data_IF_506770221907
#
_entry.id   IF_506770221907
#
_cell.length_a   1.000
_cell.length_b   1.000
_cell.length_c   1.000
_cell.angle_alpha   90.00
_cell.angle_beta   90.00
_cell.angle_gamma   90.00
#
_symmetry.space_group_name_H-M   'P 1'
#
loop_
_entity.id
_entity.type
_entity.pdbx_description
1 polymer ?
#
# COMPACT_ATOMS: atom_id res chain seq x y z
N UNK A 1 -14.84 44.01 9.89
CA UNK A 1 -15.15 43.06 8.97
C UNK A 1 -14.03 42.62 8.20
N UNK A 2 -14.19 41.12 8.02
CA UNK A 2 -13.78 40.08 6.44
C UNK A 2 -12.37 40.35 6.65
N UNK A 3 -11.46 39.09 7.09
CA UNK A 3 -10.68 38.67 6.74
C UNK A 3 -10.44 37.80 4.92
N UNK A 4 -9.20 38.01 4.02
CA UNK A 4 -8.89 36.96 3.08
C UNK A 4 -7.48 37.09 3.31
N UNK A 5 -7.33 35.72 3.85
CA UNK A 5 -5.63 35.28 4.19
C UNK A 5 -5.44 34.53 3.12
N UNK A 6 -4.97 35.21 2.15
CA UNK A 6 -3.90 34.78 0.74
C UNK A 6 -2.95 34.17 1.30
N UNK A 7 -2.86 32.94 1.18
CA UNK A 7 -1.28 32.16 1.60
C UNK A 7 -1.49 32.00 0.11
N UNK A 8 -0.24 33.06 -0.17
CA UNK A 8 0.69 33.23 -1.37
C UNK A 8 1.61 32.46 -1.23
N UNK A 9 1.94 31.84 -2.30
CA UNK A 9 3.17 30.28 -1.86
C UNK A 9 4.14 31.55 -2.22
N UNK A 10 5.43 32.68 -1.50
CA UNK A 10 6.39 33.32 -1.99
C UNK A 10 7.30 31.86 -2.22
N UNK A 11 7.47 32.10 -3.74
CA UNK A 11 8.94 31.75 -4.11
C UNK A 11 10.29 32.38 -3.46
N UNK A 12 11.04 32.21 -2.83
CA UNK A 12 12.00 32.38 -2.23
C UNK A 12 12.97 32.35 -3.71
N UNK A 13 13.56 33.49 -4.39
CA UNK A 13 14.52 33.97 -4.75
C UNK A 13 15.86 33.58 -4.42
N UNK A 14 16.48 32.62 -5.19
CA UNK A 14 17.85 32.02 -4.85
C UNK A 14 18.83 32.68 -5.36
N UNK A 15 19.21 33.58 -5.04
CA UNK A 15 20.54 34.07 -5.36
C UNK A 15 21.67 33.18 -4.62
N UNK A 16 22.91 33.11 -5.64
CA UNK A 16 23.72 32.09 -6.00
C UNK A 16 24.45 32.22 -5.05
N UNK A 17 25.03 30.88 -4.46
CA UNK A 17 26.48 30.56 -3.75
C UNK A 17 26.47 29.36 -3.08
N UNK A 18 26.96 28.46 -3.38
CA UNK A 18 27.24 27.36 -2.49
C UNK A 18 26.63 26.84 -1.09
N UNK A 19 26.12 25.79 -1.24
CA UNK A 19 25.56 24.98 0.20
C UNK A 19 24.86 23.79 -0.09
N UNK A 20 25.01 23.12 -1.17
CA UNK A 20 25.28 21.45 -1.19
C UNK A 20 24.94 21.17 0.19
N UNK A 21 23.17 20.98 0.84
CA UNK A 21 22.92 20.72 2.42
C UNK A 21 21.71 20.48 2.30
N UNK A 22 21.62 18.76 2.16
CA UNK A 22 20.72 17.78 1.99
C UNK A 22 19.62 18.11 2.26
N UNK A 23 18.43 18.67 1.37
CA UNK A 23 17.15 19.06 1.71
C UNK A 23 16.50 17.65 1.71
N UNK A 24 15.33 17.33 2.38
CA UNK A 24 14.85 16.09 2.65
C UNK A 24 13.60 15.67 1.49
N UNK A 25 14.03 15.86 0.51
CA UNK A 25 13.62 15.55 -1.14
C UNK A 25 12.43 14.32 -0.84
N UNK A 26 12.18 13.76 0.66
CA UNK A 26 11.48 12.32 0.46
C UNK A 26 9.79 11.93 0.90
N UNK A 27 9.40 13.22 1.71
CA UNK A 27 8.80 12.91 2.50
C UNK A 27 6.91 12.94 1.70
N UNK A 28 6.76 13.80 0.45
CA UNK A 28 5.83 13.47 -0.48
C UNK A 28 5.52 12.07 -1.35
N UNK A 29 6.49 11.87 -1.50
CA UNK A 29 6.89 10.45 -2.36
C UNK A 29 6.74 9.35 -0.85
N UNK A 30 6.88 9.70 -0.27
CA UNK A 30 6.55 8.55 1.43
C UNK A 30 4.96 8.67 1.34
N UNK A 31 5.06 9.76 1.50
CA UNK A 31 3.39 9.90 1.98
C UNK A 31 2.48 8.96 1.04
N UNK A 32 3.27 9.34 -0.09
CA UNK A 32 1.94 8.51 -1.42
C UNK A 32 2.37 7.17 -0.91
N UNK A 33 3.55 6.63 -0.98
CA UNK A 33 3.48 5.10 -0.74
C UNK A 33 3.38 4.56 0.59
N UNK A 34 3.11 5.42 1.34
CA UNK A 34 2.36 5.25 2.74
C UNK A 34 0.93 4.88 2.23
N UNK A 35 0.54 5.54 1.71
CA UNK A 35 -1.51 5.76 1.41
C UNK A 35 -1.52 4.73 0.63
N UNK A 36 -1.08 4.15 -0.28
CA UNK A 36 -1.10 3.42 -1.52
C UNK A 36 -0.69 1.92 -1.06
N UNK A 37 0.58 2.04 0.16
CA UNK A 37 0.64 0.20 0.49
C UNK A 37 -0.08 0.05 1.65
N UNK A 38 -1.36 1.06 2.44
CA UNK A 38 -1.92 0.53 3.45
C UNK A 38 -3.63 0.84 3.08
N UNK A 39 -3.81 1.64 2.25
CA UNK A 39 -5.38 1.38 1.23
C UNK A 39 -5.37 0.00 1.33
N UNK A 40 -7.03 -0.49 1.73
CA UNK A 40 -7.71 -1.74 1.40
C UNK A 40 -7.93 -1.54 0.45
N UNK A 41 -8.49 -2.67 -0.35
CA UNK A 41 -8.77 -2.70 -1.63
C UNK A 41 -9.84 -2.11 -2.46
N UNK A 42 -10.72 -1.67 -1.24
CA UNK A 42 -11.72 -0.71 -1.97
C UNK A 42 -11.56 0.69 -2.38
N UNK A 43 -9.92 1.20 -1.74
CA UNK A 43 -9.50 2.59 -1.56
C UNK A 43 -8.61 2.77 -2.90
N UNK A 44 -8.89 3.76 -3.89
CA UNK A 44 -7.83 3.83 -4.95
C UNK A 44 -7.10 5.12 -4.66
N UNK A 45 -5.58 4.86 -4.39
CA UNK A 45 -4.66 6.09 -4.32
C UNK A 45 -4.68 6.54 -5.73
N UNK A 46 -4.79 7.77 -5.93
CA UNK A 46 -3.82 8.54 -7.51
C UNK A 46 -3.49 9.72 -6.75
N UNK A 47 -2.08 10.23 -7.30
CA UNK A 47 -0.90 11.29 -7.55
C UNK A 47 -1.45 12.39 -8.55
N UNK A 48 -2.18 13.47 -8.26
CA UNK A 48 -2.35 14.72 -9.04
C UNK A 48 -1.39 15.77 -9.12
N UNK A 49 -0.72 16.13 -9.63
CA UNK A 49 0.46 17.08 -9.34
C UNK A 49 1.71 16.83 -9.06
N UNK A 50 2.99 17.99 -8.46
CA UNK A 50 3.99 17.90 -8.31
C UNK A 50 4.05 17.48 -6.90
N UNK A 51 4.59 16.39 -7.10
CA UNK A 51 5.39 15.94 -6.11
C UNK A 51 6.94 16.47 -5.26
N UNK A 52 6.99 16.66 -4.38
CA UNK A 52 7.95 17.30 -3.47
C UNK A 52 9.00 18.65 -3.58
N UNK A 53 7.73 19.62 -4.51
CA UNK A 53 8.75 21.06 -4.56
C UNK A 53 8.68 22.04 -3.36
N UNK A 54 7.70 22.13 -2.55
CA UNK A 54 7.34 22.93 -1.48
C UNK A 54 8.16 22.47 -0.21
N UNK A 55 8.41 21.05 0.22
CA UNK A 55 8.78 20.73 1.31
C UNK A 55 7.70 20.68 2.67
N UNK A 56 6.27 21.03 2.14
CA UNK A 56 5.17 21.41 2.97
C UNK A 56 4.51 19.86 3.49
N UNK A 57 5.27 18.40 2.37
CA UNK A 57 3.63 17.67 1.90
C UNK A 57 2.58 17.54 1.16
N UNK A 58 2.19 16.87 0.66
CA UNK A 58 1.13 17.00 -0.33
C UNK A 58 -0.42 17.17 0.31
N UNK A 59 -0.98 17.83 -0.58
CA UNK A 59 -2.40 18.36 -0.04
C UNK A 59 -3.29 16.44 -0.45
N UNK A 60 -4.02 15.78 0.13
CA UNK A 60 -5.07 15.10 0.12
C UNK A 60 -6.73 15.32 -0.42
N UNK A 61 -7.30 14.73 -0.89
CA UNK A 61 -8.43 15.23 -1.63
C UNK A 61 -9.07 13.37 -1.09
N UNK A 62 -9.93 13.33 -0.64
CA UNK A 62 -10.89 12.18 -0.07
C UNK A 62 -12.12 12.27 -0.93
N UNK A 63 -12.58 11.43 -1.91
CA UNK A 63 -13.65 11.72 -2.61
C UNK A 63 -14.55 10.57 -2.02
N UNK A 64 -16.01 10.18 -2.49
CA UNK A 64 -16.80 11.26 -3.18
C UNK A 64 -16.99 12.52 -2.43
N UNK A 65 -16.47 12.51 -0.89
CA UNK A 65 -17.34 13.47 0.04
C UNK A 65 -16.47 15.03 -0.49
N UNK A 66 -15.24 15.00 -1.40
CA UNK A 66 -14.64 16.20 -1.06
C UNK A 66 -13.69 16.47 0.12
N UNK A 67 -14.13 15.80 0.96
CA UNK A 67 -13.03 16.01 2.00
C UNK A 67 -11.42 16.65 1.82
N UNK A 68 -11.14 17.65 2.27
CA UNK A 68 -9.46 18.36 2.32
C UNK A 68 -8.72 18.43 2.79
N UNK A 69 -7.53 17.58 2.94
CA UNK A 69 -6.80 17.68 3.81
C UNK A 69 -5.47 18.34 3.56
N UNK A 70 -4.87 19.56 4.18
CA UNK A 70 -3.09 19.75 3.94
C UNK A 70 -2.55 19.58 4.70
N UNK A 71 -1.53 19.42 3.80
CA UNK A 71 0.12 19.57 4.68
C UNK A 71 0.49 18.07 4.87
N UNK A 72 0.06 16.95 4.84
CA UNK A 72 0.08 15.33 4.71
C UNK A 72 1.61 15.29 4.64
N UNK A 73 2.62 16.04 5.79
CA UNK A 73 4.15 15.48 5.74
C UNK A 73 4.51 14.55 6.00
N UNK A 74 3.71 13.98 6.91
CA UNK A 74 4.28 12.64 7.63
C UNK A 74 3.83 11.28 7.00
N UNK A 75 4.37 9.99 6.95
CA UNK A 75 3.72 9.15 6.76
C UNK A 75 2.89 8.56 8.37
N UNK A 76 2.85 9.03 9.61
CA UNK A 76 2.01 8.80 10.30
C UNK A 76 0.75 9.83 10.26
N UNK A 77 1.22 10.61 10.10
CA UNK A 77 -0.79 11.44 9.51
C UNK A 77 -1.15 10.69 8.44
N UNK A 78 -0.31 10.33 7.25
CA UNK A 78 -1.46 9.99 6.30
C UNK A 78 -1.97 8.65 6.83
N UNK A 79 -1.28 7.67 7.27
CA UNK A 79 -1.77 6.47 8.01
C UNK A 79 -2.99 6.75 8.78
N UNK A 80 -3.10 7.72 9.82
CA UNK A 80 -4.06 8.32 10.99
C UNK A 80 -5.27 8.66 9.72
N UNK A 81 -5.22 9.65 8.90
CA UNK A 81 -5.76 9.86 7.71
C UNK A 81 -6.51 8.74 7.39
N UNK A 82 -5.56 8.02 6.32
CA UNK A 82 -6.26 6.30 5.93
C UNK A 82 -7.19 5.58 6.95
N UNK A 83 -6.65 5.47 8.26
CA UNK A 83 -7.64 5.03 9.49
C UNK A 83 -8.54 5.70 9.85
N UNK A 84 -8.90 6.91 9.67
CA UNK A 84 -9.84 7.36 10.19
C UNK A 84 -11.21 7.18 8.61
N UNK A 85 -11.09 7.32 7.98
CA UNK A 85 -11.71 7.16 6.79
C UNK A 85 -11.97 5.91 6.15
N UNK A 86 -11.47 5.47 6.86
CA UNK A 86 -11.87 3.50 6.53
C UNK A 86 -12.94 3.24 7.53
N UNK A 87 -12.94 4.63 8.42
CA UNK A 87 -14.19 3.78 10.07
C UNK A 87 -13.24 2.73 11.22
N UNK A 88 -12.28 2.52 10.92
CA UNK A 88 -11.47 1.59 11.70
C UNK A 88 -11.89 1.90 13.03
N UNK A 89 -11.99 1.08 14.16
CA UNK A 89 -11.84 1.30 15.46
C UNK A 89 -10.40 1.69 16.04
N UNK A 90 -10.77 1.70 17.31
CA UNK A 90 -9.48 2.49 18.17
C UNK A 90 -8.33 1.11 18.42
N UNK A 91 -8.49 -0.07 17.60
CA UNK A 91 -7.97 -1.37 18.26
C UNK A 91 -6.56 -1.24 17.49
N UNK A 92 -7.26 -0.66 16.17
CA UNK A 92 -5.72 -1.03 15.55
C UNK A 92 -4.94 0.57 14.64
N UNK A 93 -3.90 0.36 15.95
CA UNK A 93 -3.34 1.28 15.74
C UNK A 93 -2.12 1.73 14.21
N UNK A 94 -2.53 2.39 13.74
CA UNK A 94 -2.01 3.03 12.79
C UNK A 94 0.02 2.98 12.48
N UNK A 95 -0.09 2.79 14.01
CA UNK A 95 2.09 2.21 14.02
C UNK A 95 1.69 1.08 13.60
N UNK A 96 0.87 0.29 14.25
CA UNK A 96 1.40 -1.25 13.30
C UNK A 96 1.34 -1.52 11.83
N UNK A 97 0.66 -0.49 11.51
CA UNK A 97 0.16 -0.78 10.23
C UNK A 97 1.67 -0.33 9.43
N UNK A 98 2.39 1.25 9.72
CA UNK A 98 3.47 1.14 9.16
C UNK A 98 4.68 0.21 9.64
N UNK A 99 4.52 0.01 10.69
CA UNK A 99 5.32 -0.93 10.80
C UNK A 99 5.49 -1.82 10.14
N UNK A 100 3.94 -2.80 9.82
CA UNK A 100 3.98 -3.63 8.57
C UNK A 100 4.29 -3.19 7.36
N UNK A 101 3.88 -2.20 6.59
CA UNK A 101 4.67 -1.52 5.87
C UNK A 101 6.60 -1.15 5.43
N UNK A 102 7.04 -1.29 6.83
CA UNK A 102 8.36 -1.24 6.78
C UNK A 102 8.86 -2.66 6.89
N UNK A 103 8.27 -3.35 7.21
CA UNK A 103 8.63 -4.85 7.31
C UNK A 103 8.78 -5.46 5.52
N UNK A 104 7.03 -5.12 4.85
CA UNK A 104 7.03 -5.61 3.63
C UNK A 104 7.81 -5.27 2.97
N UNK A 105 8.44 -3.66 2.79
CA UNK A 105 9.68 -3.00 2.33
C UNK A 105 10.84 -4.20 2.10
N UNK A 106 11.23 -4.10 3.45
CA UNK A 106 12.51 -4.99 3.39
C UNK A 106 12.32 -6.67 2.96
N UNK A 107 10.81 -7.13 3.10
CA UNK A 107 10.75 -8.53 2.92
C UNK A 107 10.92 -8.32 0.96
N UNK A 108 10.97 -7.23 0.41
CA UNK A 108 10.81 -7.15 -0.89
C UNK A 108 12.66 -7.14 -1.49
N UNK A 109 13.18 -6.31 -0.43
CA UNK A 109 14.66 -5.92 -0.74
C UNK A 109 15.18 -7.53 -0.25
N UNK A 110 14.77 -8.26 0.59
CA UNK A 110 15.46 -9.45 0.77
C UNK A 110 15.43 -10.42 -0.35
N UNK A 111 13.84 -10.51 -1.03
CA UNK A 111 13.41 -10.81 -2.16
C UNK A 111 14.31 -10.60 -3.24
N UNK A 112 14.99 -9.46 -3.65
CA UNK A 112 15.51 -9.30 -4.63
C UNK A 112 17.02 -9.45 -4.88
N UNK A 113 16.95 -10.15 -3.34
CA UNK A 113 18.47 -10.74 -3.08
C UNK A 113 18.59 -12.14 -3.10
N UNK A 114 17.34 -12.71 -3.48
CA UNK A 114 17.12 -14.02 -3.07
C UNK A 114 17.26 -14.43 -2.46
N UNK A 115 16.86 -13.70 -0.71
CA UNK A 115 17.16 -14.28 0.49
C UNK A 115 15.00 -14.98 0.86
N UNK A 116 15.00 -15.85 -0.10
CA UNK A 116 13.17 -15.95 -0.01
C UNK A 116 12.52 -16.94 1.42
N UNK A 117 13.84 -17.29 2.31
CA UNK A 117 13.39 -17.67 3.66
C UNK A 117 13.24 -16.19 4.94
N UNK A 118 14.13 -15.58 4.36
CA UNK A 118 13.91 -14.18 5.53
C UNK A 118 13.08 -13.71 5.12
N UNK A 119 12.67 -13.64 3.74
CA UNK A 119 11.87 -12.39 3.12
C UNK A 119 10.20 -12.64 3.51
N UNK A 120 9.89 -14.17 3.68
CA UNK A 120 8.66 -15.16 4.10
C UNK A 120 8.85 -14.75 5.46
N UNK A 121 9.43 -14.77 6.39
CA UNK A 121 9.66 -14.91 7.29
C UNK A 121 9.02 -13.07 8.00
N UNK A 122 9.60 -12.06 7.26
CA UNK A 122 9.42 -10.64 6.91
C UNK A 122 7.91 -10.37 6.97
N UNK A 123 7.21 -10.87 5.76
CA UNK A 123 5.88 -10.83 5.58
C UNK A 123 5.31 -11.54 6.50
N UNK A 124 5.47 -12.61 6.98
CA UNK A 124 4.50 -13.22 7.70
C UNK A 124 4.50 -12.54 9.66
N UNK A 125 5.90 -12.03 9.71
CA UNK A 125 5.68 -10.40 10.98
C UNK A 125 4.56 -9.44 10.56
N UNK A 126 4.33 -9.29 9.15
CA UNK A 126 4.13 -7.98 9.00
C UNK A 126 2.14 -8.40 9.05
N UNK A 127 1.86 -9.37 8.93
CA UNK A 127 0.57 -9.81 9.21
C UNK A 127 0.36 -9.69 10.27
N UNK A 128 1.12 -10.83 11.20
CA UNK A 128 0.75 -10.82 12.83
C UNK A 128 0.76 -9.70 13.11
N UNK A 129 1.09 -8.67 12.64
CA UNK A 129 0.59 -7.25 13.24
C UNK A 129 -0.60 -7.10 13.12
N UNK A 130 -1.65 -7.36 12.07
CA UNK A 130 -2.98 -7.22 11.38
C UNK A 130 -2.96 -5.66 10.93
N UNK A 131 -2.40 -5.53 10.12
CA UNK A 131 -2.73 -3.85 9.70
C UNK A 131 -3.72 -3.68 9.23
N UNK A 132 -4.39 -2.52 9.14
CA UNK A 132 -5.81 -2.17 9.06
C UNK A 132 -6.06 -2.48 7.47
N UNK A 133 -4.84 -2.30 6.79
CA UNK A 133 -5.19 -2.07 5.25
C UNK A 133 -3.69 -2.89 4.50
N UNK A 134 -3.66 -2.85 3.15
CA UNK A 134 -2.89 -3.85 2.85
C UNK A 134 -2.39 -4.74 3.05
N UNK A 135 -3.15 -5.54 3.89
CA UNK A 135 -2.98 -7.13 3.86
C UNK A 135 -3.06 -7.93 2.72
N UNK A 136 -3.80 -7.86 1.72
CA UNK A 136 -3.78 -8.65 0.21
C UNK A 136 -2.83 -8.60 -0.22
N UNK A 137 -1.87 -6.97 -0.11
CA UNK A 137 -0.51 -6.92 -0.94
C UNK A 137 0.24 -7.67 -0.15
N UNK A 138 0.41 -7.75 1.42
CA UNK A 138 0.96 -8.33 2.21
C UNK A 138 0.80 -10.57 1.38
N UNK A 139 -0.12 -10.65 1.52
CA UNK A 139 -0.63 -12.27 0.76
C UNK A 139 0.13 -12.16 -0.77
N UNK A 140 -0.15 -11.11 -1.43
CA UNK A 140 0.54 -11.50 -2.81
C UNK A 140 2.28 -11.47 -2.73
N UNK A 141 2.60 -10.63 -2.41
CA UNK A 141 4.34 -10.59 -2.01
C UNK A 141 4.52 -12.29 -1.38
N UNK A 142 4.22 -12.66 -0.27
CA UNK A 142 4.27 -14.10 0.23
C UNK A 142 4.08 -15.31 -0.79
N UNK A 143 3.24 -15.09 -1.52
CA UNK A 143 2.82 -16.03 -2.54
C UNK A 143 3.72 -16.40 -3.75
N UNK A 144 4.42 -14.95 -3.80
CA UNK A 144 5.51 -15.37 -4.97
C UNK A 144 6.75 -15.62 -4.34
N UNK A 145 6.76 -15.94 -2.93
CA UNK A 145 7.31 -16.92 -2.57
C UNK A 145 7.86 -18.30 -1.83
N UNK A 146 6.28 -18.79 -1.91
CA UNK A 146 6.09 -20.17 -1.30
C UNK A 146 5.87 -20.99 -2.75
N UNK A 147 6.38 -22.56 -1.94
CA UNK A 147 5.87 -23.10 -3.06
C UNK A 147 4.63 -23.74 -2.26
N UNK A 148 3.77 -23.47 -3.93
CA UNK A 148 1.94 -24.04 -3.77
C UNK A 148 1.44 -24.25 -2.56
N UNK A 149 1.89 -24.85 -1.57
CA UNK A 149 0.83 -25.32 -0.27
C UNK A 149 0.70 -23.81 0.11
N UNK A 150 1.44 -23.55 0.46
CA UNK A 150 1.53 -21.94 1.30
C UNK A 150 0.84 -21.00 1.01
N UNK A 151 0.53 -20.86 -0.67
CA UNK A 151 -0.12 -20.19 -1.88
C UNK A 151 -1.60 -19.98 -1.97
N UNK A 152 -1.87 -21.40 -1.27
CA UNK A 152 -3.22 -21.71 -1.41
C UNK A 152 -4.31 -21.08 -0.15
N UNK A 153 -3.77 -20.82 0.97
CA UNK A 153 -4.43 -20.46 1.92
C UNK A 153 -3.98 -18.58 2.00
N UNK A 154 -2.69 -18.39 1.26
CA UNK A 154 -2.17 -17.04 1.48
C UNK A 154 -3.76 -16.63 0.17
N UNK A 155 -3.87 -17.30 -0.84
CA UNK A 155 -4.68 -16.79 -1.56
C UNK A 155 -6.23 -16.70 -1.22
N UNK A 156 -6.79 -17.63 -0.41
CA UNK A 156 -8.02 -17.49 0.33
C UNK A 156 -8.42 -16.77 1.42
N UNK A 157 -7.23 -16.41 2.04
CA UNK A 157 -6.91 -14.84 2.88
C UNK A 157 -7.56 -13.73 2.36
N UNK A 158 -7.10 -13.45 1.16
CA UNK A 158 -6.29 -12.41 0.16
C UNK A 158 -7.81 -12.58 -0.41
N UNK A 159 -8.32 -12.90 -1.28
CA UNK A 159 -9.70 -13.16 -1.11
C UNK A 159 -10.88 -12.96 -0.48
N UNK A 160 -10.76 -13.45 0.93
CA UNK A 160 -11.65 -13.09 2.11
C UNK A 160 -11.57 -11.52 1.85
N UNK A 161 -10.27 -11.04 1.94
CA UNK A 161 -10.32 -9.37 2.47
C UNK A 161 -10.65 -8.56 1.13
N UNK A 162 -10.30 -9.03 -0.10
CA UNK A 162 -11.04 -8.41 -1.66
C UNK A 162 -10.95 -9.98 -2.30
N UNK A 163 -12.48 -9.69 -2.44
CA UNK A 163 -13.80 -10.73 -3.25
C UNK A 163 -12.77 -10.72 -4.69
N UNK A 164 -13.00 -9.73 -5.27
CA UNK A 164 -12.18 -9.45 -6.57
C UNK A 164 -10.73 -9.02 -6.74
N UNK A 165 -9.91 -9.76 -6.11
CA UNK A 165 -8.67 -9.37 -6.08
C UNK A 165 -8.38 -10.61 -7.41
N UNK A 166 -8.02 -9.90 -8.12
CA UNK A 166 -7.81 -11.13 -9.45
C UNK A 166 -6.46 -12.06 -9.49
N UNK A 167 -5.14 -11.37 -9.12
CA UNK A 167 -4.34 -12.34 -8.61
C UNK A 167 -4.11 -13.28 -7.57
N UNK A 168 -5.27 -12.92 -6.69
CA UNK A 168 -5.19 -14.34 -5.61
C UNK A 168 -6.27 -15.21 -6.51
N UNK A 169 -7.27 -14.99 -7.44
CA UNK A 169 -7.99 -16.27 -8.52
C UNK A 169 -6.50 -16.98 -8.65
N UNK A 170 -5.63 -15.95 -9.46
CA UNK A 170 -4.47 -16.49 -10.44
C UNK A 170 -3.93 -17.51 -9.36
N UNK A 171 -3.47 -17.06 -8.59
CA UNK A 171 -2.41 -18.08 -7.39
C UNK A 171 -3.25 -18.75 -6.79
N UNK A 172 -4.19 -18.87 -6.20
CA UNK A 172 -5.15 -20.18 -6.24
C UNK A 172 -5.55 -21.50 -7.10
N UNK A 173 -5.37 -20.62 -7.92
CA UNK A 173 -5.68 -21.70 -9.55
C UNK A 173 -4.01 -22.18 -9.70
N UNK A 174 -2.94 -21.81 -9.42
CA UNK A 174 -1.37 -22.34 -9.36
C UNK A 174 -1.29 -23.28 -8.52
N UNK A 175 -2.32 -23.01 -7.20
CA UNK A 175 -1.47 -23.33 -5.83
C UNK A 175 -2.61 -24.73 -6.24
N UNK A 176 -3.71 -24.70 -6.90
CA UNK A 176 -4.74 -25.85 -7.36
C UNK A 176 -3.87 -27.00 -8.13
N UNK A 177 -3.29 -26.19 -9.02
CA UNK A 177 -2.52 -26.90 -10.22
C UNK A 177 -1.46 -27.91 -9.33
N UNK A 178 -0.92 -27.13 -8.93
CA UNK A 178 0.67 -28.54 -8.23
C UNK A 178 0.10 -28.94 -7.03
N UNK A 179 -1.38 -29.15 -6.74
CA UNK A 179 -2.08 -29.83 -5.68
C UNK A 179 -2.69 -31.31 -6.92
N UNK A 180 -2.78 -31.18 -8.23
CA UNK A 180 -3.32 -31.70 -8.88
C UNK A 180 -4.93 -31.85 -9.09
N UNK A 181 -4.88 -30.86 -8.40
CA UNK A 181 -6.77 -30.36 -8.84
C UNK A 181 -7.38 -29.38 -9.74
N UNK A 182 -6.67 -29.91 -11.13
CA UNK A 182 -6.93 -29.35 -11.87
C UNK A 182 -8.61 -28.81 -12.45
N UNK A 183 -9.85 -29.59 -12.16
CA UNK A 183 -11.32 -28.75 -11.95
C UNK A 183 -11.36 -27.30 -10.82
N UNK A 184 -10.87 -27.43 -9.86
CA UNK A 184 -10.65 -26.27 -9.10
C UNK A 184 -9.74 -25.28 -9.32
N UNK A 185 -8.48 -25.71 -10.45
CA UNK A 185 -7.30 -24.92 -11.15
C UNK A 185 -8.31 -23.81 -11.81
N UNK A 186 -9.30 -24.57 -12.62
CA UNK A 186 -9.75 -24.42 -14.07
C UNK A 186 -10.96 -23.41 -13.34
N UNK A 187 -11.69 -23.41 -12.44
CA UNK A 187 -12.62 -22.28 -11.65
C UNK A 187 -12.23 -21.01 -11.57
N UNK A 188 -10.91 -21.44 -11.02
CA UNK A 188 -10.02 -20.29 -9.98
C UNK A 188 -9.98 -19.05 -11.35
N UNK A 189 -9.19 -19.58 -12.43
CA UNK A 189 -8.73 -18.95 -13.61
C UNK A 189 -9.94 -18.50 -14.01
N UNK A 190 -11.42 -18.99 -14.51
CA UNK A 190 -12.16 -18.96 -14.64
C UNK A 190 -12.83 -17.52 -13.87
N UNK A 191 -12.23 -17.82 -12.89
CA UNK A 191 -13.47 -16.35 -11.90
C UNK A 191 -12.12 -14.78 -12.13
N UNK A 192 -11.14 -15.04 -12.14
CA UNK A 192 -9.93 -14.27 -12.85
C UNK A 192 -10.14 -13.64 -13.57
N UNK A 193 -10.54 -14.40 -14.80
CA UNK A 193 -10.98 -13.93 -16.56
C UNK A 193 -12.54 -13.33 -15.71
N UNK A 194 -13.29 -13.37 -15.59
CA UNK A 194 -14.44 -12.81 -15.19
C UNK A 194 -14.36 -11.20 -14.83
N UNK A 195 -13.10 -11.51 -13.75
CA UNK A 195 -13.04 -10.09 -13.00
C UNK A 195 -12.47 -9.22 -14.02
N UNK A 196 -10.87 -9.50 -14.70
CA UNK A 196 -10.51 -8.89 -15.69
C UNK A 196 -10.14 -9.66 -16.92
N UNK A 197 -11.02 -9.57 -17.85
CA UNK A 197 -11.25 -10.31 -18.51
C UNK A 197 -9.78 -9.92 -19.95
N UNK A 198 -8.92 -9.12 -19.51
CA UNK A 198 -7.96 -8.44 -20.55
C UNK A 198 -6.78 -9.64 -20.00
N UNK A 199 -6.61 -10.33 -19.08
CA UNK A 199 -5.43 -11.20 -18.55
C UNK A 199 -4.57 -11.98 -19.61
#
# INVERSE_FOLDING_TARGET
MSNKNQNHCRKRDTNEGMREQNMPEAGSVETLDVLCGLSPSNITVKSCGCLDRCGAGPNLVVLPDGVFIGHCSTAAKAAQVLKDFCGLSASEEASNSLAALALRKRAKDEFRKGNFSDSELLLTQAIDLKPFGGIHILHKNRLAMNNSTGAFEDAKEALQLAPQYTDAYICQGDAFMDMDHFDSAEKSYAWALEIDPSL
#
